data_IF_430561521718
#
_entry.id   IF_430561521718
#
_cell.length_a   1.000
_cell.length_b   1.000
_cell.length_c   1.000
_cell.angle_alpha   90.00
_cell.angle_beta   90.00
_cell.angle_gamma   90.00
#
_symmetry.space_group_name_H-M   'P 1'
#
loop_
_entity.id
_entity.type
_entity.pdbx_description
1 polymer ?
#
# COMPACT_ATOMS: atom_id res chain seq x y z
N UNK A 1 -34.40 -45.40 -21.87
CA UNK A 1 -33.53 -44.46 -21.22
C UNK A 1 -32.61 -43.74 -21.65
N UNK A 2 -33.16 -42.74 -22.60
CA UNK A 2 -31.81 -41.59 -23.30
C UNK A 2 -30.54 -41.30 -21.97
N UNK A 3 -29.49 -41.99 -22.52
CA UNK A 3 -28.35 -41.48 -22.36
C UNK A 3 -28.06 -40.06 -23.04
N UNK A 4 -27.97 -39.00 -22.33
CA UNK A 4 -27.65 -38.17 -22.72
C UNK A 4 -25.82 -37.43 -23.19
N UNK A 5 -25.65 -37.71 -24.36
CA UNK A 5 -24.35 -37.64 -25.35
C UNK A 5 -23.39 -36.73 -24.69
N UNK A 6 -24.00 -35.73 -23.57
CA UNK A 6 -23.31 -34.53 -23.02
C UNK A 6 -22.63 -35.07 -21.86
N UNK A 7 -23.17 -36.03 -21.30
CA UNK A 7 -22.51 -36.53 -19.57
C UNK A 7 -21.43 -37.36 -20.15
N UNK A 8 -20.00 -36.86 -20.33
CA UNK A 8 -18.97 -37.28 -20.00
C UNK A 8 -18.47 -37.20 -18.67
N UNK A 9 -18.37 -37.96 -17.80
CA UNK A 9 -18.05 -37.83 -16.38
C UNK A 9 -16.66 -37.35 -16.26
N UNK A 10 -15.72 -37.43 -17.13
CA UNK A 10 -14.47 -36.59 -17.47
C UNK A 10 -14.30 -35.24 -17.43
N UNK A 11 -15.42 -34.74 -18.05
CA UNK A 11 -15.51 -33.49 -18.62
C UNK A 11 -16.36 -32.78 -17.53
N UNK A 12 -16.98 -33.54 -16.25
CA UNK A 12 -17.74 -33.35 -15.44
C UNK A 12 -16.76 -32.78 -13.75
N UNK A 13 -15.95 -34.03 -13.95
CA UNK A 13 -14.72 -33.75 -13.23
C UNK A 13 -14.07 -32.42 -13.46
N UNK A 14 -13.48 -32.65 -14.98
CA UNK A 14 -12.73 -31.40 -14.83
C UNK A 14 -13.32 -30.03 -14.70
N UNK A 15 -14.57 -29.85 -14.88
CA UNK A 15 -15.43 -28.45 -14.63
C UNK A 15 -15.68 -28.31 -13.30
N UNK A 16 -15.79 -29.24 -12.20
CA UNK A 16 -15.56 -29.24 -10.82
C UNK A 16 -14.49 -29.07 -10.15
N UNK A 17 -13.22 -29.59 -10.82
CA UNK A 17 -12.09 -28.77 -10.70
C UNK A 17 -11.65 -27.69 -10.97
N UNK A 18 -12.28 -26.89 -11.91
CA UNK A 18 -11.80 -26.13 -12.29
C UNK A 18 -12.56 -24.96 -11.08
N UNK A 19 -14.43 -24.73 -11.11
CA UNK A 19 -14.89 -24.51 -10.33
C UNK A 19 -14.07 -24.61 -8.65
N UNK A 20 -13.45 -25.09 -8.69
CA UNK A 20 -12.60 -25.51 -7.14
C UNK A 20 -11.50 -24.52 -7.20
N UNK A 21 -11.07 -24.57 -8.42
CA UNK A 21 -9.53 -23.62 -8.68
C UNK A 21 -10.19 -22.29 -8.86
N UNK A 22 -11.21 -22.01 -9.18
CA UNK A 22 -11.51 -20.59 -9.57
C UNK A 22 -11.32 -19.83 -8.10
N UNK A 23 -12.41 -19.82 -6.87
CA UNK A 23 -12.75 -19.99 -5.76
C UNK A 23 -11.54 -19.37 -5.20
N UNK A 24 -10.75 -19.86 -4.62
CA UNK A 24 -9.16 -19.47 -4.16
C UNK A 24 -8.31 -17.93 -5.37
N UNK A 25 -8.51 -18.93 -6.32
CA UNK A 25 -7.74 -17.37 -7.09
C UNK A 25 -8.42 -16.26 -6.95
N UNK A 26 -9.77 -15.90 -7.12
CA UNK A 26 -10.39 -14.92 -7.04
C UNK A 26 -10.34 -14.31 -5.94
N UNK A 27 -10.41 -14.83 -4.32
CA UNK A 27 -9.69 -14.95 -3.10
C UNK A 27 -8.50 -14.05 -3.22
N UNK A 28 -7.18 -14.91 -3.44
CA UNK A 28 -6.32 -14.36 -3.82
C UNK A 28 -5.91 -12.83 -4.11
N UNK A 29 -6.47 -13.25 -5.63
CA UNK A 29 -6.87 -11.63 -6.44
C UNK A 29 -7.67 -10.73 -5.46
N UNK A 30 -8.68 -10.66 -4.65
CA UNK A 30 -9.27 -10.06 -3.47
C UNK A 30 -8.31 -9.54 -2.76
N UNK A 31 -7.49 -10.54 -2.49
CA UNK A 31 -6.45 -9.73 -1.23
C UNK A 31 -5.11 -9.28 -1.53
N UNK A 32 -4.78 -9.53 -2.46
CA UNK A 32 -3.75 -8.59 -3.64
C UNK A 32 -4.14 -7.26 -3.95
N UNK A 33 -5.33 -6.71 -4.06
CA UNK A 33 -5.95 -5.83 -4.51
C UNK A 33 -5.99 -4.70 -2.76
N UNK A 34 -6.92 -5.69 -1.95
CA UNK A 34 -6.99 -5.01 -0.76
C UNK A 34 -5.43 -4.73 -0.19
N UNK A 35 -4.43 -5.50 -0.19
CA UNK A 35 -3.18 -5.03 0.02
C UNK A 35 -2.81 -3.78 -0.50
N UNK A 36 -2.66 -3.47 -1.91
CA UNK A 36 -2.24 -2.69 -2.60
C UNK A 36 -4.05 -1.41 -2.54
N UNK A 37 -4.37 -1.64 -1.85
CA UNK A 37 -5.34 -0.27 -1.68
C UNK A 37 -4.56 0.07 -0.42
N UNK A 38 -4.72 -0.95 0.70
CA UNK A 38 -3.92 -0.30 1.92
C UNK A 38 -2.54 0.71 1.73
N UNK A 39 -1.89 -0.25 1.30
CA UNK A 39 -0.62 0.70 0.56
C UNK A 39 -0.98 1.95 -0.37
N UNK A 40 -1.87 2.41 -0.85
CA UNK A 40 -1.46 3.49 -1.99
C UNK A 40 -2.35 4.51 -1.11
N UNK A 41 -3.28 4.09 -0.05
CA UNK A 41 -3.82 5.02 1.22
C UNK A 41 -2.89 5.56 1.93
N UNK A 42 -1.56 4.84 2.40
CA UNK A 42 -0.96 5.03 3.12
C UNK A 42 -0.20 6.00 2.75
N UNK A 43 0.16 5.63 0.64
CA UNK A 43 1.31 6.68 0.58
C UNK A 43 1.01 8.11 0.45
N UNK A 44 -0.36 8.11 0.20
CA UNK A 44 -1.35 8.95 -0.51
C UNK A 44 -1.12 10.28 0.97
N UNK A 45 -1.21 9.68 2.44
CA UNK A 45 -1.05 10.89 3.50
C UNK A 45 0.09 10.59 3.41
N UNK A 46 1.29 9.80 3.33
CA UNK A 46 2.26 10.74 3.11
C UNK A 46 2.67 11.60 2.66
N UNK A 47 2.24 11.61 1.00
CA UNK A 47 2.50 12.41 -0.18
C UNK A 47 2.00 13.60 0.71
N UNK A 48 1.18 14.00 1.31
CA UNK A 48 -0.01 15.18 1.63
C UNK A 48 1.08 15.62 2.85
N UNK A 49 1.58 14.96 3.70
CA UNK A 49 2.42 15.59 4.86
C UNK A 49 3.53 16.24 3.94
N UNK A 50 4.12 15.27 3.22
CA UNK A 50 5.47 16.17 2.48
C UNK A 50 5.32 17.44 1.78
N UNK A 51 3.85 17.16 1.13
CA UNK A 51 3.13 18.44 0.74
C UNK A 51 3.23 19.70 1.65
N UNK A 52 2.67 19.41 2.39
CA UNK A 52 2.26 20.61 3.88
C UNK A 52 4.10 20.87 4.41
N UNK A 53 4.87 19.79 4.64
CA UNK A 53 6.22 20.14 4.75
C UNK A 53 6.55 20.91 4.04
N UNK A 54 6.85 21.05 2.74
CA UNK A 54 6.71 21.73 1.55
C UNK A 54 6.61 23.53 1.39
N UNK A 55 5.38 23.46 2.12
CA UNK A 55 5.23 24.60 2.20
C UNK A 55 5.47 25.78 3.25
N UNK A 56 5.45 25.02 4.82
CA UNK A 56 6.30 25.28 5.58
C UNK A 56 7.64 25.71 5.33
N UNK A 57 8.34 24.77 4.75
CA UNK A 57 10.21 25.26 4.00
C UNK A 57 9.81 26.50 3.30
N UNK A 58 8.88 26.31 2.35
CA UNK A 58 8.57 27.82 1.51
C UNK A 58 8.39 29.49 2.28
N UNK A 59 7.57 29.07 3.40
CA UNK A 59 7.13 30.39 4.86
C UNK A 59 8.60 30.57 5.21
N UNK A 60 9.47 29.57 5.63
CA UNK A 60 10.63 29.98 6.18
C UNK A 60 11.90 30.52 5.33
N UNK A 61 11.68 30.55 4.05
CA UNK A 61 12.12 31.25 3.33
C UNK A 61 11.72 32.72 3.02
N UNK A 62 10.75 32.93 2.98
CA UNK A 62 9.74 33.98 2.70
C UNK A 62 9.27 34.75 3.69
N UNK A 63 10.02 34.45 4.49
CA UNK A 63 9.29 35.48 5.53
C UNK A 63 10.01 37.30 5.89
N UNK A 64 9.26 38.19 6.83
CA UNK A 64 9.40 39.21 5.96
C UNK A 64 11.51 39.15 7.02
N UNK A 65 12.49 40.01 6.43
CA UNK A 65 13.46 39.82 6.52
C UNK A 65 13.93 41.16 8.16
N UNK A 66 14.98 41.00 8.52
CA UNK A 66 16.15 39.95 8.27
C UNK A 66 15.87 38.78 9.29
N UNK A 67 15.50 37.25 8.32
CA UNK A 67 16.23 35.98 9.40
C UNK A 67 17.79 35.90 9.44
N UNK A 68 18.17 35.70 10.43
CA UNK A 68 19.62 35.44 10.77
C UNK A 68 19.82 33.64 9.69
N UNK A 69 21.20 33.64 9.61
CA UNK A 69 21.88 32.45 8.77
C UNK A 69 21.23 31.73 9.84
N UNK A 70 21.68 31.16 11.00
CA UNK A 70 21.44 30.86 12.14
C UNK A 70 19.89 30.53 12.56
N UNK A 71 18.74 31.47 12.40
CA UNK A 71 17.49 30.81 12.57
C UNK A 71 17.02 30.31 10.95
N UNK A 72 17.54 30.06 9.82
CA UNK A 72 17.36 29.58 8.39
C UNK A 72 17.61 28.58 8.88
N UNK A 73 19.02 27.82 9.40
CA UNK A 73 19.75 26.89 9.57
C UNK A 73 18.91 25.72 10.59
N UNK A 74 18.24 26.50 11.88
CA UNK A 74 17.37 25.51 13.09
C UNK A 74 15.98 25.30 12.23
N UNK A 75 15.28 26.15 11.30
CA UNK A 75 14.29 26.00 10.51
C UNK A 75 14.34 24.17 9.33
N UNK A 76 15.55 24.79 8.61
CA UNK A 76 15.70 23.75 7.56
C UNK A 76 16.29 22.33 8.78
N UNK A 77 17.10 22.30 9.68
CA UNK A 77 17.36 20.96 10.50
C UNK A 77 15.92 20.80 11.11
N UNK A 78 15.45 21.42 11.59
CA UNK A 78 13.97 21.07 11.98
C UNK A 78 13.07 20.40 10.89
N UNK A 79 12.90 20.86 9.72
CA UNK A 79 11.99 20.09 8.62
C UNK A 79 12.53 19.00 8.08
N UNK A 80 14.29 18.68 8.14
CA UNK A 80 14.91 17.63 7.58
C UNK A 80 14.31 16.60 8.77
N UNK A 81 14.53 17.17 9.79
CA UNK A 81 14.30 15.89 11.18
C UNK A 81 12.56 15.48 11.24
N UNK A 82 11.73 16.21 10.26
CA UNK A 82 10.60 16.16 10.45
C UNK A 82 10.29 15.12 9.36
N UNK A 83 10.86 15.45 7.85
CA UNK A 83 10.50 14.27 6.96
C UNK A 83 11.63 13.23 7.36
N UNK A 84 12.71 13.36 7.56
CA UNK A 84 12.91 12.05 7.89
C UNK A 84 12.51 10.94 9.11
N UNK A 85 12.01 11.64 10.21
CA UNK A 85 11.17 10.72 10.75
C UNK A 85 9.84 10.50 10.39
N UNK A 86 9.21 11.21 9.38
CA UNK A 86 7.82 10.80 8.83
C UNK A 86 8.25 9.26 7.19
N UNK A 87 9.49 9.39 6.93
CA UNK A 87 10.36 9.04 5.88
C UNK A 87 10.13 7.05 6.81
N UNK A 88 10.71 7.42 7.74
CA UNK A 88 11.19 5.54 9.04
C UNK A 88 9.96 5.54 8.99
N UNK A 89 8.84 5.88 9.66
CA UNK A 89 7.18 5.52 9.74
C UNK A 89 6.79 4.80 8.68
N UNK A 90 6.76 5.31 7.53
CA UNK A 90 6.65 4.95 5.95
C UNK A 90 7.74 3.72 6.11
N UNK A 91 8.63 3.49 6.41
CA UNK A 91 9.51 2.03 6.55
C UNK A 91 8.99 1.08 7.09
N UNK A 92 8.70 1.24 7.72
CA UNK A 92 8.26 0.43 9.22
C UNK A 92 6.86 0.00 9.14
N UNK A 93 5.95 0.80 8.42
CA UNK A 93 4.51 0.78 8.12
C UNK A 93 4.75 -0.16 6.73
N UNK A 94 5.43 -0.26 5.62
CA UNK A 94 5.57 -0.70 4.43
C UNK A 94 5.53 -2.21 5.18
N UNK A 95 7.07 -2.64 5.66
CA UNK A 95 7.47 -3.73 6.30
C UNK A 95 6.41 -4.37 6.99
N UNK A 96 5.74 -3.40 8.25
CA UNK A 96 4.24 -4.28 8.27
C UNK A 96 3.12 -4.47 7.78
N UNK A 97 2.91 -4.06 6.18
CA UNK A 97 2.18 -4.37 5.81
C UNK A 97 2.01 -5.46 4.47
N UNK A 98 3.60 -5.53 4.15
CA UNK A 98 4.29 -6.42 3.50
C UNK A 98 4.00 -7.89 4.11
N UNK A 99 4.36 -7.91 5.80
CA UNK A 99 4.35 -8.84 6.68
C UNK A 99 2.83 -9.51 6.82
N UNK A 100 1.99 -8.74 7.19
CA UNK A 100 0.43 -8.61 6.95
C UNK A 100 -0.26 -9.15 6.04
N UNK A 101 0.12 -8.95 4.45
CA UNK A 101 -0.26 -9.38 3.46
C UNK A 101 0.47 -10.86 3.02
N UNK A 102 1.81 -10.97 3.18
CA UNK A 102 2.06 -11.99 3.06
C UNK A 102 1.34 -13.50 3.92
N UNK A 103 0.98 -13.01 5.39
CA UNK A 103 0.65 -14.20 6.39
C UNK A 103 -1.26 -13.82 5.26
N UNK A 104 -1.71 -13.11 5.55
CA UNK A 104 -3.26 -13.26 4.77
C UNK A 104 -2.77 -14.48 3.37
N UNK A 105 -2.07 -14.29 2.61
CA UNK A 105 -2.39 -15.34 1.82
C UNK A 105 -1.75 -16.57 1.78
N UNK A 106 -0.61 -16.56 2.51
CA UNK A 106 -0.84 -17.99 3.10
C UNK A 106 -1.25 -17.96 3.88
N UNK A 107 -2.85 -17.86 4.55
CA UNK A 107 -4.03 -18.27 5.35
C UNK A 107 -4.78 -18.71 4.30
N UNK A 108 -5.05 -17.99 2.82
CA UNK A 108 -5.98 -18.76 1.81
C UNK A 108 -5.85 -19.38 0.88
N UNK A 109 -4.31 -19.88 0.91
CA UNK A 109 -3.82 -20.76 0.36
C UNK A 109 -4.02 -22.25 0.86
#
# INVERSE_FOLDING_TARGET
>A
MSQNPFSNPMLEWWQQQWTKGATPMARTQLAWMEGLAEALQFEAVFLKAIAESGERIAECFDGPKPTTPEEVQACYERLVKEVSNAQMKRLEHATKLSHDFHKRLWEEI
#
